data_IF_834919693928
#
_entry.id   IF_834919693928
#
_cell.length_a   1.000
_cell.length_b   1.000
_cell.length_c   1.000
_cell.angle_alpha   90.00
_cell.angle_beta   90.00
_cell.angle_gamma   90.00
#
_symmetry.space_group_name_H-M   'P 1'
#
loop_
_entity.id
_entity.type
_entity.pdbx_description
1 polymer ?
#
# COMPACT_ATOMS: atom_id res chain seq x y z
N UNK A 1 -8.62 -7.09 13.96
CA UNK A 1 -9.77 -7.15 14.63
C UNK A 1 -10.73 -5.77 13.82
N UNK A 2 -12.27 -5.81 13.84
CA UNK A 2 -12.26 -4.54 13.12
C UNK A 2 -13.76 -4.29 14.69
N UNK A 3 -14.22 -2.75 14.15
CA UNK A 3 -14.58 -2.05 15.20
C UNK A 3 -15.53 -1.44 14.27
N UNK A 4 -17.02 -1.34 14.30
CA UNK A 4 -17.79 -0.76 13.89
C UNK A 4 -18.54 0.23 14.88
N UNK A 5 -18.52 1.19 14.69
CA UNK A 5 -19.34 2.58 15.19
C UNK A 5 -20.37 2.74 14.74
N UNK A 6 -21.49 2.75 15.64
CA UNK A 6 -23.21 2.44 15.32
C UNK A 6 -23.76 2.61 16.09
N UNK A 7 -25.14 3.78 16.22
CA UNK A 7 -26.02 3.82 17.35
C UNK A 7 -26.64 2.74 17.29
N UNK A 8 -27.09 2.29 16.20
CA UNK A 8 -28.29 0.77 15.77
C UNK A 8 -27.67 0.14 15.12
N UNK A 9 -28.15 -1.49 15.51
CA UNK A 9 -27.84 -2.43 14.83
C UNK A 9 -28.78 -2.70 13.50
N UNK A 10 -28.29 -2.81 12.48
CA UNK A 10 -29.14 -2.92 11.01
C UNK A 10 -29.29 -3.98 10.49
N UNK A 11 -29.80 -4.47 10.11
CA UNK A 11 -30.39 -5.71 9.76
C UNK A 11 -28.96 -6.08 8.67
N UNK A 12 -28.03 -5.46 7.89
CA UNK A 12 -26.93 -5.91 7.31
C UNK A 12 -25.49 -5.68 8.43
N UNK A 13 -25.76 -5.06 9.19
CA UNK A 13 -24.74 -5.10 9.90
C UNK A 13 -24.71 -6.59 11.24
N UNK A 14 -26.22 -6.81 11.44
CA UNK A 14 -26.44 -8.19 12.12
C UNK A 14 -25.66 -9.16 11.01
N UNK A 15 -26.69 -9.55 9.77
CA UNK A 15 -25.67 -10.80 8.67
C UNK A 15 -24.54 -10.09 8.83
N UNK A 16 -23.86 -8.93 8.60
CA UNK A 16 -22.38 -9.44 8.40
C UNK A 16 -21.49 -10.48 9.76
N UNK A 17 -21.83 -9.97 10.71
CA UNK A 17 -21.88 -10.31 12.15
C UNK A 17 -21.79 -11.59 12.27
N UNK A 18 -23.25 -12.09 11.81
CA UNK A 18 -23.49 -13.75 12.12
C UNK A 18 -22.70 -13.96 10.82
N UNK A 19 -22.60 -14.17 9.65
CA UNK A 19 -21.92 -14.82 9.03
C UNK A 19 -20.18 -14.77 9.30
N UNK A 20 -19.50 -13.51 9.90
CA UNK A 20 -18.07 -13.40 10.50
C UNK A 20 -18.20 -14.73 11.46
N UNK A 21 -18.61 -14.88 12.04
CA UNK A 21 -18.70 -15.25 13.40
C UNK A 21 -19.06 -17.26 13.02
N UNK A 22 -19.86 -17.30 12.03
CA UNK A 22 -20.40 -18.53 11.08
C UNK A 22 -18.80 -19.32 10.39
N UNK A 23 -18.12 -18.05 9.68
CA UNK A 23 -17.02 -18.37 9.18
C UNK A 23 -15.72 -18.62 10.50
N UNK A 24 -15.97 -18.06 11.26
CA UNK A 24 -14.48 -17.90 12.44
C UNK A 24 -14.95 -19.33 13.23
N UNK A 25 -15.74 -19.55 13.69
CA UNK A 25 -16.13 -20.41 14.23
C UNK A 25 -15.99 -22.09 13.55
N UNK A 26 -16.20 -22.13 12.11
CA UNK A 26 -15.43 -23.28 11.24
C UNK A 26 -14.05 -23.36 10.99
N UNK A 27 -13.22 -22.61 10.70
CA UNK A 27 -11.98 -21.55 11.34
C UNK A 27 -10.88 -22.52 11.68
N UNK A 28 -11.49 -22.24 13.61
CA UNK A 28 -10.92 -22.40 14.78
C UNK A 28 -11.43 -24.04 14.67
N UNK A 29 -12.32 -24.26 14.68
CA UNK A 29 -12.55 -25.86 14.80
C UNK A 29 -11.95 -26.61 13.76
N UNK A 30 -11.72 -26.26 12.24
CA UNK A 30 -10.80 -26.76 11.60
C UNK A 30 -9.34 -27.01 12.01
N UNK A 31 -9.14 -25.73 12.38
CA UNK A 31 -7.45 -25.29 12.94
C UNK A 31 -7.00 -26.14 14.11
N UNK A 32 -8.45 -26.89 14.87
CA UNK A 32 -7.81 -27.27 16.05
C UNK A 32 -8.05 -28.80 15.56
N UNK A 33 -8.79 -29.36 14.84
CA UNK A 33 -8.82 -30.41 14.07
C UNK A 33 -7.25 -30.86 13.61
N UNK A 34 -7.13 -29.94 12.80
CA UNK A 34 -5.37 -30.16 12.28
C UNK A 34 -4.41 -29.86 12.54
N UNK A 35 -4.33 -28.95 14.36
CA UNK A 35 -3.06 -28.79 14.88
C UNK A 35 -2.46 -27.52 14.32
N UNK A 36 -3.24 -26.35 13.38
CA UNK A 36 -2.67 -25.39 12.57
C UNK A 36 -2.70 -24.33 13.44
N UNK A 37 -1.46 -23.77 14.01
CA UNK A 37 -1.59 -22.42 14.68
C UNK A 37 -1.89 -21.26 13.39
N UNK A 38 -2.46 -20.49 13.84
CA UNK A 38 -2.86 -19.30 12.70
C UNK A 38 -1.48 -18.08 12.34
N UNK A 39 -0.93 -18.01 11.31
CA UNK A 39 0.38 -16.85 11.65
C UNK A 39 0.04 -16.49 10.01
N UNK A 40 0.51 -14.82 10.05
CA UNK A 40 0.28 -13.75 9.24
C UNK A 40 1.25 -14.75 8.00
N UNK A 41 0.38 -14.12 7.00
CA UNK A 41 0.94 -14.23 5.17
C UNK A 41 2.18 -12.92 5.26
N UNK A 42 3.66 -13.63 4.98
CA UNK A 42 4.65 -12.33 4.56
C UNK A 42 4.74 -11.99 2.96
N UNK A 43 4.53 -11.26 2.21
CA UNK A 43 4.81 -11.25 0.56
C UNK A 43 5.52 -9.84 0.65
N UNK A 44 6.52 -10.47 -0.13
CA UNK A 44 7.60 -9.99 -0.45
C UNK A 44 7.03 -9.08 -2.16
N UNK A 45 7.39 -7.30 -2.22
CA UNK A 45 6.83 -6.47 -2.96
C UNK A 45 7.62 -7.36 -3.94
N UNK A 46 6.77 -7.67 -5.59
CA UNK A 46 8.20 -7.98 -6.48
C UNK A 46 8.63 -6.63 -7.22
N UNK A 47 9.95 -6.48 -6.90
CA UNK A 47 10.98 -6.12 -7.94
C UNK A 47 10.37 -5.33 -9.00
N UNK A 48 9.87 -4.16 -9.32
CA UNK A 48 9.92 -3.76 -10.57
C UNK A 48 10.77 -3.11 -11.38
N UNK A 49 11.71 -3.79 -12.32
CA UNK A 49 13.08 -3.68 -13.40
C UNK A 49 12.60 -2.44 -13.92
N UNK A 50 13.00 -1.18 -12.70
CA UNK A 50 12.91 0.61 -13.71
C UNK A 50 14.09 0.57 -14.66
N UNK A 51 14.15 0.60 -15.90
CA UNK A 51 15.00 1.02 -16.41
C UNK A 51 15.96 2.41 -16.34
N UNK A 52 17.26 2.04 -16.73
CA UNK A 52 18.24 3.08 -16.72
C UNK A 52 17.94 4.37 -15.72
N UNK A 53 18.67 4.17 -14.80
CA UNK A 53 18.88 5.80 -13.28
C UNK A 53 19.66 6.37 -14.16
N UNK A 54 19.11 7.91 -15.23
CA UNK A 54 19.44 9.00 -14.94
C UNK A 54 19.51 9.38 -13.53
N UNK A 55 19.59 9.41 -12.72
CA UNK A 55 19.02 10.18 -11.34
C UNK A 55 20.29 10.60 -10.47
N UNK A 56 21.62 9.34 -11.27
CA UNK A 56 22.80 9.13 -10.13
C UNK A 56 23.74 10.24 -10.68
N UNK A 57 23.55 10.87 -11.66
CA UNK A 57 24.52 11.68 -11.93
C UNK A 57 23.83 13.32 -12.10
N UNK A 58 23.39 13.48 -11.04
CA UNK A 58 22.21 14.70 -10.66
C UNK A 58 23.29 15.57 -9.58
N UNK A 59 22.96 16.62 -9.35
CA UNK A 59 23.65 17.55 -8.28
C UNK A 59 21.99 17.56 -7.27
N UNK A 60 22.88 17.77 -6.28
CA UNK A 60 21.89 17.70 -4.77
C UNK A 60 20.64 18.80 -5.20
N UNK A 61 21.10 19.61 -5.93
CA UNK A 61 20.10 20.76 -6.24
C UNK A 61 18.68 20.30 -6.94
N UNK A 62 19.32 20.09 -8.04
CA UNK A 62 18.73 18.97 -9.25
C UNK A 62 17.63 18.37 -8.84
N UNK A 63 18.46 17.54 -7.82
CA UNK A 63 17.50 16.34 -7.68
C UNK A 63 16.46 16.86 -6.46
N UNK A 64 16.79 17.87 -6.02
CA UNK A 64 15.26 18.36 -5.12
C UNK A 64 14.06 19.41 -5.83
N UNK A 65 14.66 19.97 -7.48
CA UNK A 65 13.76 20.53 -8.01
C UNK A 65 12.62 19.46 -8.65
N UNK A 66 13.54 18.52 -8.93
CA UNK A 66 13.01 17.82 -9.82
C UNK A 66 11.70 16.28 -8.76
N UNK A 67 12.19 16.52 -7.62
CA UNK A 67 11.37 15.96 -6.25
C UNK A 67 9.81 16.67 -6.48
N UNK A 68 9.94 18.14 -6.39
CA UNK A 68 8.88 18.90 -6.37
C UNK A 68 8.04 18.53 -7.28
N UNK A 69 8.80 18.52 -8.19
CA UNK A 69 8.09 18.69 -9.88
C UNK A 69 7.38 17.71 -9.91
N UNK A 70 7.78 16.53 -9.70
CA UNK A 70 7.29 15.10 -9.67
C UNK A 70 6.51 15.12 -8.92
N UNK A 71 6.62 15.19 -7.84
CA UNK A 71 5.15 15.51 -6.79
C UNK A 71 4.23 16.26 -7.20
N UNK A 72 4.03 17.66 -7.69
CA UNK A 72 3.22 18.13 -8.44
C UNK A 72 2.60 17.22 -9.00
N UNK A 73 3.21 16.56 -10.33
CA UNK A 73 2.61 15.93 -11.67
C UNK A 73 1.80 14.68 -10.80
N UNK A 74 2.56 14.03 -10.01
CA UNK A 74 1.64 12.40 -9.33
C UNK A 74 0.18 13.60 -8.52
N UNK A 75 0.13 14.53 -7.94
CA UNK A 75 -1.10 14.77 -7.33
C UNK A 75 -1.86 15.11 -8.29
N UNK A 76 -1.78 15.42 -9.53
CA UNK A 76 -2.85 16.17 -10.59
C UNK A 76 -2.79 14.79 -11.63
N UNK A 77 -2.00 13.49 -11.59
CA UNK A 77 -2.55 12.30 -12.04
C UNK A 77 -3.69 12.22 -11.20
N UNK A 78 -3.55 11.58 -9.92
CA UNK A 78 -3.72 10.96 -8.83
C UNK A 78 -5.38 11.93 -9.21
N UNK A 79 -5.41 13.15 -8.79
CA UNK A 79 -6.47 14.33 -9.39
C UNK A 79 -7.50 13.54 -10.64
N UNK A 80 -7.13 13.25 -11.62
CA UNK A 80 -7.44 13.07 -13.57
C UNK A 80 -7.52 11.44 -13.03
N UNK A 81 -7.75 10.68 -12.06
CA UNK A 81 -7.62 9.83 -12.39
C UNK A 81 -7.14 8.57 -12.69
N UNK A 82 -5.68 8.96 -13.19
CA UNK A 82 -4.24 8.25 -14.01
C UNK A 82 -3.29 7.75 -13.07
N UNK A 83 -4.21 6.63 -12.26
CA UNK A 83 -3.20 5.66 -11.35
C UNK A 83 -2.26 5.85 -11.73
N UNK A 84 -2.43 5.14 -13.07
CA UNK A 84 -0.79 4.32 -13.98
C UNK A 84 0.15 5.38 -13.60
N UNK A 85 0.24 6.36 -14.26
CA UNK A 85 1.25 7.16 -14.38
C UNK A 85 1.34 8.21 -12.89
N UNK A 86 0.27 8.36 -11.80
CA UNK A 86 0.58 8.52 -10.85
C UNK A 86 1.18 7.58 -9.25
N UNK A 87 1.60 6.16 -10.26
CA UNK A 87 2.28 4.95 -9.58
C UNK A 87 3.70 5.67 -9.96
N UNK A 88 3.92 5.47 -11.68
CA UNK A 88 5.14 5.46 -11.89
C UNK A 88 5.61 7.26 -11.15
N UNK A 89 5.08 8.19 -11.05
CA UNK A 89 5.55 9.56 -10.59
C UNK A 89 6.56 9.02 -8.93
N UNK A 90 5.12 8.31 -8.20
CA UNK A 90 5.67 7.96 -7.09
C UNK A 90 7.11 7.28 -6.86
N UNK A 91 7.07 6.58 -7.53
CA UNK A 91 8.08 5.29 -7.19
C UNK A 91 9.51 6.20 -8.25
N UNK A 92 9.26 7.04 -9.20
CA UNK A 92 10.18 7.63 -9.35
C UNK A 92 10.92 8.79 -8.00
N UNK A 93 9.46 9.82 -7.32
CA UNK A 93 10.01 10.30 -6.41
C UNK A 93 10.23 9.62 -5.46
N UNK A 94 10.62 8.16 -5.13
CA UNK A 94 11.04 7.33 -3.79
C UNK A 94 11.94 7.43 -4.42
N UNK A 95 12.57 7.27 -5.63
CA UNK A 95 14.35 7.04 -6.21
C UNK A 95 15.01 8.34 -5.75
N UNK A 96 14.17 9.40 -6.37
CA UNK A 96 15.06 10.79 -6.12
C UNK A 96 15.30 10.51 -4.24
N UNK A 97 14.19 10.65 -3.78
CA UNK A 97 14.52 11.02 -2.39
C UNK A 97 15.79 10.30 -1.68
N UNK A 98 15.81 8.58 -2.42
CA UNK A 98 16.64 7.57 -1.24
C UNK A 98 18.43 8.45 -2.19
N UNK A 99 18.45 8.95 -3.12
CA UNK A 99 19.46 9.04 -3.75
C UNK A 99 20.13 11.03 -3.23
N UNK A 100 19.05 11.14 -2.39
CA UNK A 100 19.32 12.36 -1.51
C UNK A 100 19.86 12.46 -0.23
N UNK A 101 18.94 11.29 -0.15
CA UNK A 101 19.49 10.60 1.48
C UNK A 101 20.92 10.25 1.26
N UNK A 102 21.65 9.93 0.54
CA UNK A 102 22.93 9.31 0.35
C UNK A 102 24.31 9.96 -0.14
N UNK A 103 23.58 11.27 -0.24
CA UNK A 103 24.28 12.37 -1.17
C UNK A 103 24.11 13.39 -0.26
N UNK A 104 23.46 13.38 0.85
CA UNK A 104 24.02 14.18 2.11
C UNK A 104 25.03 13.57 3.18
#
# INVERSE_FOLDING_TARGET
>A
TAILYADTITKSIKSAIEETERRRKKQIEYNKKHGITPKTIIKSIPEQVATLDDVKNKSPHDLNKESIEVEAQMKKYAEDLDFEKAIECRDRLRRIQIEIEKKN
#
